data_IF_764785562390
#
_entry.id   IF_764785562390
#
_cell.length_a   1.000
_cell.length_b   1.000
_cell.length_c   1.000
_cell.angle_alpha   90.00
_cell.angle_beta   90.00
_cell.angle_gamma   90.00
#
_symmetry.space_group_name_H-M   'P 1'
#
loop_
_entity.id
_entity.type
_entity.pdbx_description
1 polymer ?
#
# COMPACT_ATOMS: atom_id res chain seq x y z
N UNK A 1 -16.64 15.11 -8.91
CA UNK A 1 -15.14 15.57 -7.91
C UNK A 1 -13.81 15.21 -8.75
N UNK A 2 -12.92 16.19 -8.74
CA UNK A 2 -11.83 16.24 -9.51
C UNK A 2 -10.83 15.52 -8.39
N UNK A 3 -10.49 13.64 -8.54
CA UNK A 3 -9.45 13.40 -7.82
C UNK A 3 -8.52 13.11 -7.70
N UNK A 4 -8.14 14.01 -8.80
CA UNK A 4 -6.41 13.63 -9.30
C UNK A 4 -5.85 13.09 -9.84
N UNK A 5 -6.33 11.98 -9.62
CA UNK A 5 -6.13 10.63 -10.95
C UNK A 5 -6.08 10.75 -12.40
N UNK A 6 -5.42 9.91 -13.05
CA UNK A 6 -5.81 10.10 -14.48
C UNK A 6 -7.10 9.42 -14.66
N UNK A 7 -7.93 10.10 -15.66
CA UNK A 7 -8.73 9.14 -16.22
C UNK A 7 -8.19 7.64 -17.04
N UNK A 8 -9.42 6.45 -16.63
CA UNK A 8 -9.12 5.08 -17.45
C UNK A 8 -7.93 4.61 -15.87
N UNK A 9 -7.67 3.18 -17.02
CA UNK A 9 -7.06 2.32 -16.02
C UNK A 9 -5.19 2.83 -15.67
N UNK A 10 -4.86 2.64 -15.07
CA UNK A 10 -3.69 3.03 -14.21
C UNK A 10 -3.04 1.58 -13.38
N UNK A 11 -1.70 2.07 -12.87
CA UNK A 11 -0.54 1.68 -11.96
C UNK A 11 -0.10 2.29 -10.93
N UNK A 12 -0.31 2.10 -9.60
CA UNK A 12 0.26 2.99 -8.66
C UNK A 12 1.57 2.52 -8.06
N UNK A 13 2.36 2.74 -8.17
CA UNK A 13 4.13 2.73 -7.96
C UNK A 13 4.03 3.29 -6.54
N UNK A 14 4.68 2.80 -5.86
CA UNK A 14 5.21 3.73 -4.40
C UNK A 14 7.04 3.95 -4.58
N UNK A 15 6.96 5.32 -4.55
CA UNK A 15 8.69 6.08 -4.57
C UNK A 15 9.27 5.15 -3.88
N UNK A 16 8.53 4.92 -2.76
CA UNK A 16 9.82 4.57 -1.41
C UNK A 16 10.30 3.52 -1.39
N UNK A 17 10.30 1.96 -1.98
CA UNK A 17 10.32 0.70 -2.05
C UNK A 17 10.13 0.13 -3.82
N UNK A 18 10.16 0.95 -4.53
CA UNK A 18 9.58 0.84 -6.21
C UNK A 18 9.24 -0.57 -6.42
N UNK A 19 7.73 -0.46 -6.02
CA UNK A 19 7.10 -1.45 -6.24
C UNK A 19 5.42 -1.49 -6.35
N UNK A 20 4.60 -1.71 -6.62
CA UNK A 20 3.19 -1.47 -7.57
C UNK A 20 2.37 -2.06 -6.47
N UNK A 21 0.95 -1.21 -6.34
CA UNK A 21 0.13 -1.93 -5.43
C UNK A 21 -0.38 -3.08 -6.42
N UNK A 22 -0.64 -4.01 -5.65
CA UNK A 22 -1.01 -5.41 -5.89
C UNK A 22 -2.25 -6.20 -5.52
N UNK A 23 -3.54 -6.69 -5.44
CA UNK A 23 -4.20 -7.72 -4.92
C UNK A 23 -3.68 -8.44 -4.77
N UNK A 24 -3.32 -8.75 -3.66
CA UNK A 24 -2.50 -10.18 -3.38
C UNK A 24 -3.33 -11.87 -4.16
N UNK A 25 -2.64 -12.16 -4.22
CA UNK A 25 -2.83 -13.52 -4.85
C UNK A 25 -3.42 -13.66 -6.25
N UNK A 26 -4.05 -12.07 -6.34
CA UNK A 26 -4.96 -11.96 -7.72
C UNK A 26 -5.90 -12.61 -6.91
N UNK A 27 -6.75 -12.87 -6.15
CA UNK A 27 -7.45 -12.90 -5.79
C UNK A 27 -9.08 -11.71 -5.67
N UNK A 28 -10.31 -12.64 -5.79
CA UNK A 28 -11.25 -11.66 -5.85
C UNK A 28 -12.34 -11.80 -4.41
N UNK A 29 -11.80 -12.27 -3.32
CA UNK A 29 -12.76 -12.18 -3.08
C UNK A 29 -12.81 -11.35 -1.30
N UNK A 30 -14.11 -11.17 -0.88
CA UNK A 30 -13.88 -10.17 0.26
C UNK A 30 -12.23 -10.04 1.04
N UNK A 31 -11.91 -9.06 1.65
CA UNK A 31 -11.18 -8.94 2.63
C UNK A 31 -9.42 -8.88 2.13
N UNK A 32 -9.92 -9.61 1.13
CA UNK A 32 -8.75 -9.77 -0.01
C UNK A 32 -7.63 -8.46 0.42
N UNK A 33 -6.44 -8.38 0.67
CA UNK A 33 -5.47 -7.45 1.33
C UNK A 33 -4.74 -6.63 -0.11
N UNK A 34 -4.14 -5.92 -0.21
CA UNK A 34 -3.66 -4.90 -1.21
C UNK A 34 -1.99 -4.84 -0.59
N UNK A 35 -1.59 -5.08 -1.28
CA UNK A 35 0.11 -5.14 -0.97
C UNK A 35 0.61 -4.83 -1.77
N UNK A 36 2.00 -4.39 -1.51
CA UNK A 36 3.22 -4.02 -2.58
C UNK A 36 4.01 -4.89 -3.12
N UNK A 37 4.19 -5.15 -4.51
CA UNK A 37 4.84 -6.53 -5.10
C UNK A 37 5.30 -5.94 -6.23
N UNK A 38 6.69 -7.00 -7.05
CA UNK A 38 7.14 -6.04 -7.91
C UNK A 38 6.25 -5.98 -9.11
N UNK A 39 6.27 -5.08 -9.60
CA UNK A 39 5.44 -4.92 -11.18
C UNK A 39 5.70 -6.31 -11.95
N UNK A 40 4.74 -6.87 -12.28
CA UNK A 40 4.67 -8.06 -12.78
C UNK A 40 4.90 -8.00 -14.30
N UNK A 41 4.61 -6.50 -15.20
CA UNK A 41 4.84 -5.87 -16.25
C UNK A 41 4.98 -4.84 -16.51
N UNK A 42 5.72 -4.53 -17.65
CA UNK A 42 6.12 -3.18 -18.42
C UNK A 42 5.98 -2.23 -19.01
N UNK A 43 4.76 -2.90 -19.71
CA UNK A 43 3.91 -1.93 -20.70
C UNK A 43 2.76 -1.40 -20.38
N UNK A 44 3.22 -0.16 -21.05
CA UNK A 44 1.83 0.69 -20.19
C UNK A 44 0.49 1.29 -20.95
N UNK A 45 0.66 -0.18 -22.53
CA UNK A 45 -0.27 -0.19 -23.03
C UNK A 45 -1.26 -1.16 -23.19
N UNK A 46 -2.23 -0.91 -22.82
CA UNK A 46 -3.61 -1.28 -22.01
C UNK A 46 -3.70 -2.61 -22.93
N UNK A 47 -3.52 -2.72 -24.72
CA UNK A 47 -4.21 -3.60 -24.98
C UNK A 47 -2.77 -4.84 -25.45
N UNK A 48 -2.05 -4.46 -25.15
CA UNK A 48 -0.89 -5.46 -24.72
C UNK A 48 -0.45 -5.81 -23.73
N UNK A 49 -0.73 -5.63 -23.12
CA UNK A 49 -1.05 -6.15 -21.69
C UNK A 49 -1.32 -7.11 -21.54
N UNK A 50 -1.23 -8.24 -20.60
CA UNK A 50 -1.61 -9.50 -20.06
C UNK A 50 -2.64 -9.42 -18.99
N UNK A 51 -3.80 -9.95 -19.24
CA UNK A 51 -4.97 -9.79 -18.46
C UNK A 51 -4.66 -10.55 -17.36
N UNK A 52 -3.74 -11.45 -17.11
CA UNK A 52 -3.46 -12.03 -15.94
C UNK A 52 -2.52 -11.35 -15.12
N UNK A 53 -2.14 -10.03 -15.45
CA UNK A 53 -2.17 -9.35 -14.38
C UNK A 53 -2.61 -7.88 -14.25
N UNK A 54 -3.89 -8.16 -14.59
CA UNK A 54 -4.72 -6.97 -14.14
C UNK A 54 -4.75 -6.78 -12.37
N UNK A 55 -4.70 -7.35 -11.49
CA UNK A 55 -4.47 -7.64 -10.17
C UNK A 55 -3.39 -6.07 -9.60
N UNK A 56 -3.05 -5.83 -10.98
CA UNK A 56 -1.78 -4.50 -10.30
C UNK A 56 -2.25 -2.98 -11.23
N UNK A 57 -3.98 -3.00 -11.75
CA UNK A 57 -4.06 -2.07 -12.42
C UNK A 57 -5.42 -1.73 -11.44
N UNK A 58 -5.76 -0.29 -11.57
CA UNK A 58 -7.09 0.13 -10.80
C UNK A 58 -7.45 1.58 -11.70
N UNK A 59 -8.70 1.64 -11.33
CA UNK A 59 -9.69 2.87 -12.30
C UNK A 59 -9.64 3.69 -10.95
N UNK A 60 -10.74 4.95 -11.01
CA UNK A 60 -11.27 5.14 -10.67
C UNK A 60 -12.93 5.32 -11.00
N UNK A 61 -13.83 4.66 -9.72
CA UNK A 61 -15.29 4.76 -10.50
C UNK A 61 -16.04 6.11 -10.78
N UNK A 62 -17.29 6.17 -10.88
CA UNK A 62 -17.69 7.34 -11.12
C UNK A 62 -17.80 8.09 -9.82
N UNK A 63 -17.78 7.36 -8.42
CA UNK A 63 -18.10 7.92 -7.50
C UNK A 63 -16.85 8.49 -6.47
N UNK A 64 -15.60 8.16 -6.69
CA UNK A 64 -14.31 8.17 -6.72
C UNK A 64 -13.44 7.64 -5.83
N UNK A 65 -14.23 6.30 -5.98
CA UNK A 65 -13.77 4.91 -5.12
C UNK A 65 -12.95 4.80 -5.98
N UNK A 66 -11.16 4.13 -5.34
CA UNK A 66 -10.73 3.02 -6.30
C UNK A 66 -11.15 1.89 -6.48
N UNK A 67 -11.29 1.15 -7.89
CA UNK A 67 -11.64 0.09 -7.73
C UNK A 67 -10.49 -0.90 -8.51
N UNK A 68 -10.44 -2.04 -8.66
CA UNK A 68 -9.41 -2.99 -8.95
C UNK A 68 -9.80 -3.64 -10.59
N UNK A 69 -8.94 -3.69 -11.61
CA UNK A 69 -9.39 -3.60 -12.87
C UNK A 69 -9.91 -5.22 -12.81
N UNK A 70 -8.78 -6.30 -12.19
CA UNK A 70 -8.72 -7.88 -12.16
C UNK A 70 -10.06 -8.26 -12.09
N UNK A 71 -11.03 -7.43 -10.49
CA UNK A 71 -12.16 -8.26 -10.25
C UNK A 71 -13.12 -7.32 -10.71
N UNK A 72 -13.33 -5.89 -11.03
CA UNK A 72 -13.94 -5.17 -10.87
C UNK A 72 -14.41 -4.35 -9.44
N UNK A 73 -14.25 -5.32 -8.14
CA UNK A 73 -14.66 -4.96 -6.84
C UNK A 73 -13.37 -3.42 -6.77
N UNK A 74 -14.51 -2.66 -5.32
CA UNK A 74 -13.99 -1.71 -5.09
C UNK A 74 -12.91 -2.01 -4.07
N UNK A 75 -11.80 -0.83 -3.52
CA UNK A 75 -10.92 -0.64 -2.55
C UNK A 75 -11.54 0.03 -1.74
N UNK A 76 -11.61 -1.11 -0.53
CA UNK A 76 -12.07 -0.35 1.09
C UNK A 76 -11.08 -0.41 2.06
N UNK A 77 -11.54 0.14 3.07
CA UNK A 77 -10.80 0.00 4.51
C UNK A 77 -10.88 -0.78 5.13
N UNK A 78 -10.35 -1.59 5.62
CA UNK A 78 -10.48 -2.31 7.25
C UNK A 78 -9.67 -2.71 8.26
N UNK A 79 -9.65 -1.85 9.22
CA UNK A 79 -8.56 -1.12 10.03
C UNK A 79 -7.76 -0.11 9.63
N UNK A 80 -6.51 -0.68 9.76
CA UNK A 80 -5.18 0.24 8.61
C UNK A 80 -4.88 -0.36 7.05
N UNK A 81 -5.94 -1.15 6.79
CA UNK A 81 -5.28 -1.78 5.60
C UNK A 81 -6.37 -2.18 4.63
N UNK A 82 -6.36 -1.55 3.30
CA UNK A 82 -6.67 -1.82 2.60
C UNK A 82 -7.44 -3.27 1.42
N UNK A 83 -8.42 -3.23 1.87
CA UNK A 83 -8.91 -4.74 1.09
C UNK A 83 -9.84 -4.52 -0.06
N UNK A 84 -10.20 -5.29 -0.82
CA UNK A 84 -10.80 -5.79 -1.50
C UNK A 84 -12.57 -6.09 -1.20
N UNK A 85 -13.78 -5.01 -1.61
CA UNK A 85 -14.96 -5.92 -1.02
C UNK A 85 -15.70 -5.23 -2.19
N UNK A 86 -16.65 -6.48 -2.54
CA UNK A 86 -17.76 -5.85 -3.22
C UNK A 86 -18.74 -5.35 -3.53
N UNK A 87 -19.53 -4.51 -4.32
CA UNK A 87 -20.45 -3.76 -4.29
C UNK A 87 -22.07 -4.63 -3.86
N UNK A 88 -22.71 -4.69 -2.75
CA UNK A 88 -23.33 -5.11 -2.12
C UNK A 88 -24.47 -4.21 -2.88
N UNK A 89 -25.16 -5.17 -3.48
CA UNK A 89 -26.95 -4.19 -4.21
C UNK A 89 -28.04 -3.65 -3.52
N UNK A 90 -27.77 -4.12 -2.14
CA UNK A 90 -28.55 -3.89 -0.79
C UNK A 90 -27.81 -2.91 0.02
N UNK A 91 -26.53 -2.91 -0.16
CA UNK A 91 -26.00 -2.20 0.94
C UNK A 91 -25.67 -0.80 1.00
N UNK A 92 -26.15 0.24 0.38
CA UNK A 92 -26.44 1.53 0.46
C UNK A 92 -25.96 2.38 1.73
N UNK A 93 -25.92 1.26 3.05
CA UNK A 93 -25.79 1.85 4.09
C UNK A 93 -24.35 2.67 4.32
N UNK A 94 -23.23 1.59 3.42
CA UNK A 94 -21.77 2.07 4.18
C UNK A 94 -21.35 2.59 2.65
N UNK A 95 -20.99 3.86 3.07
CA UNK A 95 -20.40 4.72 1.65
C UNK A 95 -18.61 4.10 1.35
N UNK A 96 -18.40 4.19 0.35
CA UNK A 96 -16.85 3.39 0.18
C UNK A 96 -16.19 4.62 -0.09
N UNK A 97 -14.96 4.13 0.44
CA UNK A 97 -13.52 4.85 0.93
C UNK A 97 -13.48 6.18 -0.64
N UNK A 98 -13.39 7.52 -0.64
CA UNK A 98 -12.99 8.34 -1.58
C UNK A 98 -11.67 8.40 -1.43
N UNK A 99 -10.79 7.92 -2.80
CA UNK A 99 -9.47 8.24 -2.95
C UNK A 99 -9.42 9.38 -3.95
N UNK A 100 -8.38 10.09 -3.17
CA UNK A 100 -7.75 11.41 -4.29
C UNK A 100 -6.03 11.29 -4.13
N UNK A 101 -5.78 11.76 -5.51
CA UNK A 101 -4.15 12.06 -5.68
C UNK A 101 -3.87 13.35 -5.51
N UNK A 102 -2.81 13.80 -4.87
CA UNK A 102 -2.23 15.53 -5.13
C UNK A 102 -1.02 15.16 -5.93
N UNK A 103 -0.88 15.23 -7.64
CA UNK A 103 0.14 15.41 -8.00
C UNK A 103 1.35 16.07 -7.86
N UNK A 104 1.14 17.29 -6.85
CA UNK A 104 2.05 18.26 -6.72
C UNK A 104 2.92 17.35 -4.97
N UNK A 105 2.46 16.74 -4.12
CA UNK A 105 2.66 16.55 -3.01
C UNK A 105 2.86 14.93 -3.37
N UNK A 106 2.73 14.27 -4.34
CA UNK A 106 2.13 12.73 -4.77
C UNK A 106 1.92 12.08 -4.16
N UNK A 107 1.30 12.61 -2.81
CA UNK A 107 0.33 11.65 -1.85
C UNK A 107 -1.31 11.22 -2.33
N UNK A 108 -1.50 10.37 -1.87
CA UNK A 108 -3.03 9.39 -1.66
C UNK A 108 -3.73 9.99 -0.63
N UNK A 109 -4.91 10.57 -0.58
CA UNK A 109 -5.50 10.55 0.06
C UNK A 109 -6.83 9.64 0.04
N UNK A 110 -6.94 9.23 1.16
CA UNK A 110 -7.90 8.14 1.72
C UNK A 110 -9.21 8.59 2.44
N UNK A 111 -10.62 9.10 2.11
CA UNK A 111 -11.67 10.14 3.13
C UNK A 111 -12.30 8.97 3.19
N UNK A 112 -12.92 8.74 4.25
CA UNK A 112 -13.73 7.89 4.71
C UNK A 112 -14.96 8.34 5.58
N UNK A 113 -16.30 7.84 5.28
CA UNK A 113 -17.34 9.03 5.81
C UNK A 113 -17.65 7.75 7.02
N UNK A 114 -17.59 8.51 8.28
CA UNK A 114 -18.22 7.48 9.40
C UNK A 114 -19.60 7.18 9.77
N UNK A 115 -20.04 6.22 10.57
CA UNK A 115 -21.62 6.53 11.15
C UNK A 115 -21.22 7.56 12.62
N UNK A 116 -22.18 8.01 12.61
CA UNK A 116 -22.74 8.95 13.69
C UNK A 116 -22.81 8.42 14.74
N UNK A 117 -21.70 7.94 15.81
CA UNK A 117 -21.85 7.61 17.19
C UNK A 117 -22.70 8.24 18.19
N UNK A 118 -24.07 8.08 18.40
CA UNK A 118 -25.13 8.54 19.36
C UNK A 118 -26.05 9.42 18.23
N UNK A 119 -26.11 9.51 17.32
CA UNK A 119 -27.21 10.67 16.64
C UNK A 119 -27.18 11.44 16.65
N UNK A 120 -25.72 12.29 16.77
CA UNK A 120 -25.30 13.84 16.45
C UNK A 120 -25.00 13.43 14.87
N UNK A 121 -25.94 14.40 14.15
CA UNK A 121 -25.56 14.63 12.39
C UNK A 121 -24.93 15.44 12.09
N UNK A 122 -23.16 15.34 12.47
CA UNK A 122 -22.36 15.78 12.22
C UNK A 122 -21.46 14.60 11.03
N UNK A 123 -21.35 15.28 9.77
CA UNK A 123 -20.55 14.48 8.81
C UNK A 123 -19.31 14.55 9.48
N UNK A 124 -19.16 12.78 9.95
CA UNK A 124 -17.91 12.73 10.55
C UNK A 124 -16.86 12.29 9.56
N UNK A 125 -16.54 12.81 8.86
CA UNK A 125 -15.44 12.36 7.72
C UNK A 125 -13.81 12.72 8.30
N UNK A 126 -13.51 11.11 8.32
CA UNK A 126 -11.96 10.90 8.36
C UNK A 126 -11.52 10.90 6.93
N UNK A 127 -9.61 11.94 7.23
CA UNK A 127 -8.84 11.49 6.15
C UNK A 127 -7.68 10.98 6.78
N UNK A 128 -7.53 10.02 6.03
CA UNK A 128 -6.13 9.31 5.80
C UNK A 128 -4.82 9.58 4.63
N UNK A 129 -3.50 9.03 5.20
CA UNK A 129 -2.69 8.70 4.10
C UNK A 129 -1.80 7.70 3.99
N UNK A 130 -2.50 7.24 2.39
CA UNK A 130 -1.79 5.75 2.01
C UNK A 130 -0.41 6.04 1.81
N UNK A 131 0.44 5.23 3.03
CA UNK A 131 1.98 4.82 3.04
C UNK A 131 2.08 3.40 3.31
N UNK A 132 3.52 3.21 2.72
CA UNK A 132 4.38 1.92 2.26
C UNK A 132 4.79 1.22 3.76
N UNK A 133 4.81 0.47 4.11
CA UNK A 133 5.89 -0.16 5.35
C UNK A 133 7.15 -0.75 4.99
N UNK A 134 7.93 -0.37 4.96
CA UNK A 134 9.80 -0.94 4.97
C UNK A 134 9.58 -2.11 5.40
N UNK A 135 10.15 -3.14 4.71
CA UNK A 135 10.66 -4.05 5.60
C UNK A 135 12.42 -4.84 6.19
N UNK A 136 12.56 -4.71 7.23
CA UNK A 136 14.15 -4.77 6.99
C UNK A 136 14.50 -6.00 7.10
N UNK A 137 15.75 -6.43 7.12
CA UNK A 137 15.78 -8.42 6.99
C UNK A 137 16.79 -7.46 8.46
N UNK A 138 16.55 -8.78 9.44
CA UNK A 138 17.11 -9.21 10.75
C UNK A 138 18.57 -8.87 10.83
N UNK A 139 19.10 -8.18 11.57
CA UNK A 139 20.37 -8.05 11.91
C UNK A 139 21.02 -8.65 13.08
N UNK A 140 21.95 -9.16 13.27
CA UNK A 140 22.80 -9.24 14.61
C UNK A 140 23.49 -8.76 14.58
N UNK A 141 24.11 -7.84 16.18
CA UNK A 141 25.19 -7.28 16.39
C UNK A 141 26.04 -8.37 17.39
N UNK A 142 27.43 -8.17 17.16
CA UNK A 142 28.35 -8.68 17.71
C UNK A 142 29.16 -7.95 18.45
N UNK A 143 29.91 -8.71 19.66
CA UNK A 143 30.73 -8.19 20.68
C UNK A 143 31.63 -7.45 20.86
N UNK A 144 32.19 -7.17 18.97
CA UNK A 144 33.31 -6.40 18.64
C UNK A 144 32.26 -5.13 18.05
N UNK A 145 31.06 -5.02 18.15
CA UNK A 145 30.23 -4.02 17.49
C UNK A 145 30.02 -4.02 16.31
N UNK A 146 30.12 -4.81 15.46
CA UNK A 146 30.14 -5.07 14.02
C UNK A 146 28.59 -5.82 13.87
N UNK A 147 28.42 -5.49 12.81
CA UNK A 147 26.72 -5.85 12.59
C UNK A 147 26.60 -6.67 11.31
N UNK A 148 25.67 -7.63 11.30
CA UNK A 148 25.48 -8.65 10.03
C UNK A 148 24.18 -8.89 9.75
N UNK A 149 23.84 -8.98 8.75
CA UNK A 149 22.38 -9.43 7.95
C UNK A 149 22.52 -10.62 8.39
N UNK A 150 21.04 -11.30 8.52
CA UNK A 150 20.85 -12.59 8.86
C UNK A 150 20.12 -13.25 7.89
N UNK A 151 20.65 -14.37 7.19
CA UNK A 151 19.70 -14.80 6.02
C UNK A 151 18.13 -15.54 6.03
N UNK A 152 17.33 -15.03 5.20
CA UNK A 152 16.01 -15.82 5.50
C UNK A 152 15.60 -16.73 5.97
N UNK A 153 16.29 -17.41 5.84
CA UNK A 153 16.27 -19.03 6.48
C UNK A 153 16.62 -19.71 7.76
N UNK A 154 17.60 -18.51 7.91
CA UNK A 154 18.45 -19.18 9.16
C UNK A 154 19.28 -20.04 8.32
N UNK A 155 20.80 -19.95 8.65
CA UNK A 155 21.50 -19.71 9.85
C UNK A 155 22.64 -19.26 9.48
N UNK A 156 23.04 -18.44 10.84
CA UNK A 156 24.91 -18.06 10.87
C UNK A 156 25.40 -19.37 11.51
N UNK A 157 25.37 -20.44 11.19
CA UNK A 157 25.03 -21.87 11.29
C UNK A 157 25.00 -22.34 12.92
N UNK A 158 23.65 -22.35 13.66
CA UNK A 158 23.79 -22.51 15.06
C UNK A 158 25.16 -21.64 15.76
N UNK A 159 26.33 -20.87 14.96
CA UNK A 159 27.03 -20.60 15.14
C UNK A 159 27.13 -18.95 16.48
N UNK A 160 27.62 -19.12 17.44
CA UNK A 160 28.52 -20.27 18.14
C UNK A 160 28.52 -19.82 19.91
N UNK A 161 27.96 -20.95 20.48
CA UNK A 161 28.01 -20.96 21.95
C UNK A 161 27.61 -20.00 22.60
N UNK A 162 26.17 -19.89 23.40
CA UNK A 162 25.88 -19.47 24.32
C UNK A 162 26.26 -18.04 24.85
N UNK A 163 26.16 -17.02 24.76
CA UNK A 163 25.73 -15.60 25.33
C UNK A 163 25.65 -14.00 24.90
N UNK A 164 25.49 -14.40 23.68
CA UNK A 164 24.87 -13.22 22.85
C UNK A 164 23.71 -12.56 22.98
N UNK A 165 23.95 -11.49 24.01
CA UNK A 165 22.61 -10.75 24.60
C UNK A 165 22.48 -10.00 23.15
N UNK A 166 20.96 -9.98 22.32
CA UNK A 166 20.02 -9.58 21.77
C UNK A 166 19.45 -8.28 21.70
N UNK A 167 20.64 -7.23 21.24
CA UNK A 167 20.35 -5.83 21.23
C UNK A 167 19.99 -5.71 19.93
N UNK A 168 18.46 -5.69 20.22
CA UNK A 168 17.73 -5.05 18.73
C UNK A 168 17.32 -3.35 19.17
N UNK A 169 18.22 -3.05 18.30
CA UNK A 169 18.03 -1.39 17.75
C UNK A 169 17.09 -0.77 17.60
N UNK A 170 15.98 -0.70 18.16
CA UNK A 170 15.01 -0.20 17.58
C UNK A 170 14.56 1.02 17.43
N UNK A 171 15.66 2.23 17.45
CA UNK A 171 15.17 3.70 17.97
C UNK A 171 15.25 4.47 16.28
N UNK A 172 16.02 3.84 15.61
CA UNK A 172 16.25 5.31 14.11
C UNK A 172 16.21 3.95 13.26
N UNK A 173 16.82 2.82 13.01
CA UNK A 173 16.91 2.03 11.96
C UNK A 173 15.71 1.32 11.03
N UNK A 174 14.60 1.74 12.05
CA UNK A 174 13.19 1.21 11.15
C UNK A 174 13.15 1.57 9.72
N UNK A 175 13.63 2.29 8.89
CA UNK A 175 13.32 3.03 8.08
C UNK A 175 14.09 2.60 6.80
N UNK A 176 14.78 1.58 7.28
CA UNK A 176 15.95 0.92 5.57
C UNK A 176 14.74 0.00 5.32
N UNK A 177 14.07 -0.44 4.32
CA UNK A 177 13.67 -1.62 3.20
C UNK A 177 14.81 -2.20 3.08
N UNK A 178 15.47 -3.02 3.90
CA UNK A 178 16.68 -3.68 2.91
C UNK A 178 16.52 -5.35 2.73
N UNK A 179 14.94 -5.63 3.02
CA UNK A 179 14.92 -7.02 2.93
C UNK A 179 14.22 -7.58 1.26
N UNK A 180 14.55 -8.76 1.45
CA UNK A 180 15.29 -9.61 0.19
C UNK A 180 13.02 -9.81 0.05
N UNK A 181 12.55 -10.00 0.74
CA UNK A 181 11.10 -10.28 0.81
C UNK A 181 10.57 -9.44 -1.03
N UNK A 182 9.55 -9.77 -1.37
CA UNK A 182 8.80 -9.62 -2.70
C UNK A 182 7.41 -8.62 -2.21
N UNK A 183 6.89 -9.38 -1.11
CA UNK A 183 5.56 -8.19 -0.32
C UNK A 183 6.13 -7.43 0.59
N UNK A 184 5.38 -6.09 0.52
CA UNK A 184 5.42 -5.62 1.41
C UNK A 184 3.95 -5.12 1.65
N UNK A 185 3.76 -4.23 3.12
CA UNK A 185 2.41 -3.96 3.58
C UNK A 185 1.89 -2.55 3.19
N UNK A 186 0.98 -2.56 2.49
CA UNK A 186 0.57 -1.38 2.63
C UNK A 186 -0.38 -0.38 3.87
N UNK A 187 -0.32 0.62 4.42
CA UNK A 187 -1.71 0.96 5.27
C UNK A 187 -1.97 2.46 5.13
N UNK A 188 -3.26 2.64 5.45
CA UNK A 188 -3.66 3.98 6.17
C UNK A 188 -2.93 4.56 6.94
N UNK A 189 -2.52 5.65 7.62
CA UNK A 189 -2.32 6.79 8.65
C UNK A 189 -3.04 8.05 8.55
N UNK A 190 -3.20 8.39 9.70
CA UNK A 190 -3.74 9.95 9.94
C UNK A 190 -3.13 10.85 9.50
N UNK A 191 -4.13 11.78 8.23
CA UNK A 191 -3.31 12.54 7.97
C UNK A 191 -2.80 13.59 8.60
N UNK A 192 -1.23 13.65 9.69
CA UNK A 192 -0.40 14.35 10.30
C UNK A 192 0.30 15.02 8.97
N UNK A 193 0.52 16.00 9.87
CA UNK A 193 1.95 16.98 9.02
C UNK A 193 3.39 15.69 9.28
N UNK A 194 4.19 16.05 8.07
CA UNK A 194 5.01 14.88 8.17
C UNK A 194 6.55 15.64 8.48
N UNK A 195 7.07 15.52 9.54
CA UNK A 195 8.23 15.70 10.68
C UNK A 195 9.48 15.03 9.89
N UNK A 196 9.90 14.19 8.52
CA UNK A 196 10.56 13.72 7.93
C UNK A 196 10.95 13.54 6.97
N UNK A 197 11.63 13.86 6.23
CA UNK A 197 11.74 13.61 4.75
C UNK A 197 11.82 11.86 4.33
N UNK A 198 12.13 11.26 5.74
CA UNK A 198 11.87 9.18 4.97
C UNK A 198 10.51 8.78 5.29
N UNK A 199 9.88 9.56 6.40
CA UNK A 199 8.29 9.91 6.23
C UNK A 199 7.45 10.45 4.77
N UNK A 200 8.05 11.32 4.60
CA UNK A 200 7.46 11.77 3.51
C UNK A 200 7.42 10.79 2.13
N UNK A 201 8.95 10.08 1.82
CA UNK A 201 8.96 9.05 0.95
C UNK A 201 8.35 7.92 0.98
N UNK A 202 7.63 7.39 2.10
CA UNK A 202 6.74 6.31 2.38
C UNK A 202 5.26 6.90 2.03
N UNK A 203 5.25 8.05 1.96
CA UNK A 203 3.88 8.54 1.71
C UNK A 203 3.57 8.73 0.12
N UNK A 204 4.79 9.16 -0.67
CA UNK A 204 4.74 9.39 -1.79
C UNK A 204 4.78 8.04 -3.13
N UNK A 205 3.72 8.78 -4.38
CA UNK A 205 3.52 7.64 -5.13
C UNK A 205 3.41 8.23 -6.66
N UNK A 206 3.71 7.42 -7.65
CA UNK A 206 3.31 7.66 -8.77
C UNK A 206 2.40 6.69 -9.56
N UNK A 207 1.53 7.74 -10.05
CA UNK A 207 0.20 6.94 -10.63
C UNK A 207 0.66 6.91 -12.67
N UNK A 208 0.51 5.69 -12.66
CA UNK A 208 1.44 5.10 -14.21
C UNK A 208 -0.11 4.99 -15.14
N UNK A 209 -0.77 5.93 -15.45
CA UNK A 209 -1.64 5.77 -16.76
C UNK A 209 -1.42 4.53 -17.98
N UNK A 210 -2.39 3.49 -18.16
CA UNK A 210 -2.12 3.03 -19.25
C UNK A 210 -3.29 4.00 -19.97
N UNK A 211 -2.18 3.81 -21.50
CA UNK A 211 -3.03 4.22 -22.55
C UNK A 211 -3.51 2.96 -23.37
N UNK A 212 -4.66 3.36 -24.22
CA UNK A 212 -5.04 2.72 -25.49
C UNK A 212 -4.57 3.41 -26.37
N UNK A 213 -3.79 2.92 -27.70
CA UNK A 213 -3.83 3.75 -28.63
C UNK A 213 -5.18 3.54 -29.29
N UNK A 214 -5.37 5.07 -29.85
CA UNK A 214 -6.70 5.79 -30.11
C UNK A 214 -6.86 4.83 -32.07
#
# INVERSE_FOLDING_TARGET
MATGFPSGNFVILSLACSRVLDVKNSDSDDGTELILFPCKERTLDETLRNPWNNSQVFFIDEFGCLASKGSGHLIDLEEDRLVIRHRDPGDDDFPFPVFSYNPTTREITVEVELEPENGEEEDLRETFILTSIPKRNPRVTFTSGSTAIVPPNGSFADQTTESSYRHYSQGEEAEVDDSLEWIRRVKTVENTEVNSEKERKKRTWAILPLITEA
#
